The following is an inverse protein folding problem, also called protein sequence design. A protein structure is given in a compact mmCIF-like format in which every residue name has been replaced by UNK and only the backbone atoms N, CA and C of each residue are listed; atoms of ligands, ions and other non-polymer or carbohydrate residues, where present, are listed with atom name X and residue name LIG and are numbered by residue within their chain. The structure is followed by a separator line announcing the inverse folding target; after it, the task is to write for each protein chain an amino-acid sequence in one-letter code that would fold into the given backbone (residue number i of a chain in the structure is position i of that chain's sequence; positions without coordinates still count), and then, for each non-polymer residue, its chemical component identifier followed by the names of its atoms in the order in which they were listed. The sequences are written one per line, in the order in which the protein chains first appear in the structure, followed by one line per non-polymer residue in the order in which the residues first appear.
data_IF_635956925318
#
_entry.id   IF_635956925318
#
_cell.length_a   1.000
_cell.length_b   1.000
_cell.length_c   1.000
_cell.angle_alpha   90.00
_cell.angle_beta   90.00
_cell.angle_gamma   90.00
#
_symmetry.space_group_name_H-M   'P 1'
#
loop_
_entity.id
_entity.type
_entity.pdbx_description
1 polymer ?
#
# COMPACT_ATOMS: atom_id res chain seq x y z
N UNK A 1 16.25 -16.84 -12.92
CA UNK A 1 16.48 -17.40 -14.26
C UNK A 1 17.44 -16.75 -14.77
N UNK A 2 18.91 -16.65 -15.68
CA UNK A 2 19.17 -15.67 -16.35
C UNK A 2 19.39 -15.44 -17.79
N UNK A 3 19.41 -14.51 -18.70
CA UNK A 3 19.28 -14.40 -20.10
C UNK A 3 20.64 -14.82 -20.41
N UNK A 4 20.99 -14.73 -21.57
CA UNK A 4 22.41 -15.14 -22.60
C UNK A 4 22.92 -14.37 -22.49
N UNK A 5 23.17 -12.87 -21.90
CA UNK A 5 23.40 -11.91 -21.53
C UNK A 5 23.98 -12.35 -19.84
N UNK A 6 23.61 -13.23 -19.35
CA UNK A 6 24.39 -13.01 -17.68
C UNK A 6 22.87 -12.50 -16.67
N UNK A 7 22.33 -11.69 -17.13
CA UNK A 7 21.37 -10.88 -16.22
C UNK A 7 20.53 -11.14 -15.58
N UNK A 8 19.80 -11.45 -14.26
CA UNK A 8 18.87 -11.96 -13.84
C UNK A 8 17.77 -11.49 -14.59
N UNK A 9 16.84 -12.64 -14.86
CA UNK A 9 15.45 -11.62 -14.98
C UNK A 9 14.71 -11.39 -13.81
N UNK A 10 14.32 -10.29 -13.92
CA UNK A 10 13.64 -9.96 -12.63
C UNK A 10 11.88 -10.46 -12.96
N UNK A 11 11.38 -9.98 -13.79
CA UNK A 11 9.80 -10.10 -14.52
C UNK A 11 9.30 -9.96 -16.03
N UNK A 12 8.29 -10.30 -16.64
CA UNK A 12 7.60 -9.71 -18.04
C UNK A 12 7.02 -8.98 -17.56
N UNK A 13 7.25 -7.85 -18.24
CA UNK A 13 6.26 -6.28 -18.31
C UNK A 13 5.61 -6.24 -19.52
N UNK A 14 4.48 -5.70 -19.52
CA UNK A 14 3.34 -5.58 -20.77
C UNK A 14 2.86 -3.81 -20.61
N UNK A 15 2.96 -3.34 -21.62
CA UNK A 15 2.48 -2.11 -21.77
C UNK A 15 0.69 -1.86 -21.99
N UNK A 16 -0.30 -1.79 -21.96
CA UNK A 16 -1.35 -1.47 -22.23
C UNK A 16 -1.76 -0.32 -22.50
N UNK A 17 -3.11 -0.20 -23.38
CA UNK A 17 -3.23 1.53 -24.07
C UNK A 17 -4.51 2.04 -23.27
N UNK A 18 -4.90 1.23 -22.27
CA UNK A 18 -6.21 1.56 -21.72
C UNK A 18 -6.19 0.88 -20.23
N UNK A 19 -6.85 2.05 -19.38
CA UNK A 19 -7.00 1.11 -18.19
C UNK A 19 -8.25 -0.03 -18.18
N UNK A 20 -9.36 0.17 -19.19
CA UNK A 20 -10.06 -1.00 -19.33
C UNK A 20 -9.52 -2.36 -19.92
N UNK A 21 -8.59 -1.96 -20.81
CA UNK A 21 -7.52 -3.12 -21.67
C UNK A 21 -6.50 -4.00 -20.29
N UNK A 22 -6.25 -3.02 -19.82
CA UNK A 22 -5.39 -3.41 -18.16
C UNK A 22 -6.11 -4.21 -16.98
N UNK A 23 -7.69 -3.62 -17.02
CA UNK A 23 -8.32 -4.12 -16.08
C UNK A 23 -8.76 -5.90 -16.58
N UNK A 24 -9.19 -5.68 -18.12
CA UNK A 24 -9.27 -7.38 -18.18
C UNK A 24 -7.86 -7.89 -18.53
N UNK A 25 -7.30 -7.74 -18.67
CA UNK A 25 -5.81 -8.18 -18.81
C UNK A 25 -5.77 -9.05 -17.02
N UNK A 26 -5.66 -8.20 -16.31
CA UNK A 26 -5.66 -8.71 -15.04
C UNK A 26 -6.44 -9.37 -14.72
N UNK A 27 -7.79 -9.79 -15.08
CA UNK A 27 -8.45 -10.80 -14.94
C UNK A 27 -7.84 -12.31 -15.22
N UNK A 28 -7.46 -12.15 -16.36
CA UNK A 28 -7.06 -13.22 -16.88
C UNK A 28 -5.41 -13.76 -16.28
N UNK A 29 -5.01 -12.76 -16.08
CA UNK A 29 -3.66 -13.00 -15.36
C UNK A 29 -3.77 -13.99 -13.77
N UNK A 30 -5.22 -13.40 -13.08
CA UNK A 30 -5.26 -13.78 -11.91
C UNK A 30 -6.52 -15.21 -12.55
N UNK A 31 -7.09 -15.33 -13.06
CA UNK A 31 -7.58 -16.68 -13.40
C UNK A 31 -6.77 -17.80 -14.12
N UNK A 32 -5.48 -17.18 -14.55
CA UNK A 32 -4.62 -18.17 -14.88
C UNK A 32 -3.48 -18.75 -13.80
N UNK A 33 -3.97 -18.16 -12.43
CA UNK A 33 -3.29 -18.66 -11.21
C UNK A 33 -1.58 -17.74 -10.81
N UNK A 34 -1.44 -16.75 -11.29
CA UNK A 34 -0.03 -16.31 -10.99
C UNK A 34 -0.56 -15.48 -9.90
N UNK A 35 0.16 -15.69 -8.90
CA UNK A 35 0.48 -14.73 -7.36
C UNK A 35 1.22 -14.09 -7.39
N UNK A 36 2.53 -14.03 -7.86
CA UNK A 36 3.22 -12.58 -7.87
C UNK A 36 3.68 -11.83 -8.89
N UNK A 37 2.24 -10.91 -9.26
CA UNK A 37 2.37 -9.91 -10.17
C UNK A 37 1.83 -9.01 -9.58
N UNK A 38 2.04 -7.44 -10.44
CA UNK A 38 1.54 -6.12 -10.40
C UNK A 38 0.94 -5.59 -11.41
N UNK A 39 0.34 -4.58 -11.05
CA UNK A 39 -0.22 -3.21 -12.14
C UNK A 39 0.06 -2.30 -11.60
N UNK A 40 0.31 -1.54 -12.59
CA UNK A 40 1.08 -0.05 -12.44
C UNK A 40 0.19 0.76 -13.36
N UNK A 41 -0.55 1.64 -12.69
CA UNK A 41 -1.24 2.68 -13.70
C UNK A 41 -1.14 4.46 -12.68
N UNK A 42 -1.11 5.62 -13.70
CA UNK A 42 -1.08 6.42 -13.07
C UNK A 42 -2.49 7.42 -12.07
N UNK A 43 -2.97 6.47 -12.25
CA UNK A 43 -4.52 6.62 -11.24
C UNK A 43 -4.80 5.23 -10.35
N UNK A 44 -5.69 5.73 -9.17
CA UNK A 44 -6.51 4.57 -9.20
C UNK A 44 -7.94 4.03 -9.89
N UNK A 45 -7.46 2.61 -10.45
CA UNK A 45 -8.83 2.00 -11.36
C UNK A 45 -9.70 1.17 -10.45
N UNK A 46 -10.37 1.82 -10.52
CA UNK A 46 -12.04 1.44 -9.60
C UNK A 46 -11.97 -0.11 -10.12
N UNK A 47 -11.80 -0.98 -8.65
CA UNK A 47 -12.18 -2.15 -9.11
C UNK A 47 -11.27 -3.42 -9.41
N UNK A 48 -9.80 -2.58 -9.34
CA UNK A 48 -8.71 -3.03 -9.89
C UNK A 48 -8.37 -4.07 -8.82
N UNK A 49 -8.37 -4.14 -7.61
CA UNK A 49 -8.66 -4.64 -6.28
C UNK A 49 -9.09 -6.22 -6.60
N UNK A 50 -10.58 -6.04 -6.83
CA UNK A 50 -11.70 -7.38 -7.03
C UNK A 50 -10.89 -7.98 -8.11
N UNK A 51 -10.60 -7.31 -9.80
CA UNK A 51 -9.84 -7.96 -10.78
C UNK A 51 -8.25 -8.72 -10.18
N UNK A 52 -7.85 -8.12 -9.34
CA UNK A 52 -6.57 -8.66 -8.85
C UNK A 52 -6.64 -10.19 -7.92
N UNK A 53 -7.87 -9.71 -7.15
CA UNK A 53 -7.76 -10.81 -6.15
C UNK A 53 -7.61 -10.39 -4.70
N UNK A 54 -7.44 -9.20 -4.80
CA UNK A 54 -6.66 -8.82 -3.34
C UNK A 54 -7.84 -9.07 -2.61
N UNK A 55 -7.31 -9.34 -1.39
CA UNK A 55 -8.11 -9.04 0.07
C UNK A 55 -8.13 -7.85 0.93
N UNK A 56 -8.65 -7.65 1.42
CA UNK A 56 -8.88 -6.31 2.33
C UNK A 56 -7.53 -5.94 2.70
N UNK A 57 -6.76 -4.73 3.22
CA UNK A 57 -5.93 -4.16 3.89
C UNK A 57 -6.04 -4.46 5.04
N UNK A 58 -4.49 -5.17 5.65
CA UNK A 58 -4.66 -5.13 7.10
C UNK A 58 -4.54 -4.13 8.06
N UNK A 59 -3.98 -2.69 7.04
CA UNK A 59 -3.68 -1.52 7.54
C UNK A 59 -4.53 -0.76 9.01
N UNK A 60 -5.98 -1.50 8.48
CA UNK A 60 -6.84 -0.75 9.87
C UNK A 60 -6.91 -1.22 10.82
N UNK A 61 -5.58 -2.58 11.48
CA UNK A 61 -5.61 -3.10 12.39
C UNK A 61 -4.39 -2.19 13.32
N UNK A 62 -3.20 -1.79 12.74
CA UNK A 62 -2.29 -0.89 13.45
C UNK A 62 -2.84 0.64 13.58
N UNK A 63 -3.92 1.06 12.99
CA UNK A 63 -4.38 2.41 13.04
C UNK A 63 -5.28 2.03 14.42
N UNK A 64 -6.04 1.44 14.43
CA UNK A 64 -6.74 1.37 15.59
C UNK A 64 -6.25 1.47 16.99
N UNK A 65 -4.92 0.34 16.53
CA UNK A 65 -3.92 0.25 17.77
C UNK A 65 -3.48 1.45 18.10
N UNK A 66 -2.72 2.50 17.15
CA UNK A 66 -2.47 3.95 17.27
C UNK A 66 -3.23 4.79 17.52
N UNK A 67 -4.41 4.84 17.61
CA UNK A 67 -5.80 5.74 18.04
C UNK A 67 -5.76 5.06 19.43
N UNK A 68 -6.35 3.77 19.92
CA UNK A 68 -6.42 3.44 21.49
C UNK A 68 -5.18 3.84 21.84
N UNK A 69 -3.82 4.04 21.81
CA UNK A 69 -2.59 4.24 22.68
C UNK A 69 -2.80 5.99 22.76
N UNK A 70 -3.03 6.08 21.53
CA UNK A 70 -3.60 7.86 21.52
C UNK A 70 -4.11 8.09 22.89
N UNK A 71 -5.40 7.77 23.05
CA UNK A 71 -6.42 7.57 23.58
C UNK A 71 -6.59 7.46 25.43
N UNK A 72 -5.66 6.47 25.20
CA UNK A 72 -4.98 6.29 26.64
C UNK A 72 -3.91 7.31 27.22
N UNK A 73 -2.88 7.63 26.45
CA UNK A 73 -1.92 8.83 26.34
C UNK A 73 -2.77 9.98 26.79
N UNK A 74 -3.80 10.10 26.37
CA UNK A 74 -4.75 11.59 26.60
C UNK A 74 -5.46 11.32 28.01
N UNK A 75 -5.69 10.38 28.09
CA UNK A 75 -6.45 10.16 29.32
C UNK A 75 -5.52 10.02 30.63
N UNK A 76 -4.35 9.36 30.59
CA UNK A 76 -3.18 9.56 31.58
C UNK A 76 -2.82 11.00 31.43
N UNK A 77 -2.41 11.84 30.82
CA UNK A 77 -1.84 12.98 30.76
C UNK A 77 -3.05 14.02 30.71
N UNK A 78 -3.80 14.13 30.72
CA UNK A 78 -5.35 14.81 31.15
C UNK A 78 -5.31 14.61 32.82
N UNK A 79 -6.17 13.19 32.81
CA UNK A 79 -6.17 12.83 34.43
C UNK A 79 -4.99 12.58 35.75
N UNK A 80 -3.80 12.18 35.19
CA UNK A 80 -2.92 12.24 35.71
C UNK A 80 -2.29 13.27 36.80
N UNK A 81 -2.18 14.20 35.79
CA UNK A 81 -2.35 15.85 37.00
C UNK A 81 -3.18 16.57 37.32
N UNK A 82 -4.64 16.66 36.81
CA UNK A 82 -5.60 16.99 37.21
C UNK A 82 -6.34 16.15 38.44
N UNK A 83 -5.58 15.08 38.43
CA UNK A 83 -6.41 14.15 39.86
C UNK A 83 -5.55 13.40 40.89
N UNK A 84 -4.56 13.26 40.09
CA UNK A 84 -3.02 12.31 41.18
C UNK A 84 -2.29 13.36 40.97
N UNK A 85 -1.31 14.63 40.54
CA UNK A 85 -0.50 14.92 40.88
C UNK A 85 -0.67 16.14 41.54
N UNK A 86 -1.56 17.44 40.96
CA UNK A 86 -1.88 18.40 41.32
C UNK A 86 -3.16 18.43 41.09
N UNK A 87 -3.68 18.47 42.11
CA UNK A 87 -5.60 18.96 41.89
C UNK A 87 -5.87 19.88 41.73
N UNK A 88 -5.81 21.18 41.21
CA UNK A 88 -6.33 22.53 40.73
C UNK A 88 -8.06 22.73 40.62
N UNK A 89 -8.36 23.46 41.99
CA UNK A 89 -9.57 23.50 41.65
C UNK A 89 -10.12 25.27 40.30
N UNK A 90 -10.23 25.45 39.70
CA UNK A 90 -10.66 26.49 38.31
C UNK A 90 -11.47 26.61 37.97
N UNK A 91 -12.08 27.49 38.81
CA UNK A 91 -13.12 28.29 38.83
C UNK A 91 -14.36 27.21 39.17
N UNK A 92 -13.80 26.67 40.09
CA UNK A 92 -15.08 26.10 41.04
C UNK A 92 -15.48 24.24 40.33
N UNK A 93 -14.62 24.02 39.02
CA UNK A 93 -14.99 22.92 38.46
C UNK A 93 -14.17 21.78 39.53
N UNK A 94 -14.75 20.61 39.11
CA UNK A 94 -14.32 19.52 39.58
C UNK A 94 -13.06 19.29 39.21
N UNK A 95 -11.98 18.28 40.33
CA UNK A 95 -11.07 17.28 39.74
C UNK A 95 -11.20 16.01 39.36
N UNK A 96 -12.53 15.20 39.56
CA UNK A 96 -12.96 14.28 39.41
C UNK A 96 -12.90 13.77 37.66
N UNK A 97 -13.30 12.93 37.32
CA UNK A 97 -13.83 12.42 36.30
C UNK A 97 -15.34 13.29 35.56
N UNK A 98 -15.55 14.06 36.35
CA UNK A 98 -16.91 14.92 35.95
C UNK A 98 -16.36 16.38 35.03
N UNK A 99 -14.80 16.24 35.11
CA UNK A 99 -14.22 17.25 33.82
C UNK A 99 -13.84 16.29 32.56
N UNK A 100 -14.06 15.36 32.54
CA UNK A 100 -13.91 14.81 31.12
C UNK A 100 -14.07 15.82 29.99
N UNK A 101 -15.74 16.64 29.81
CA UNK A 101 -16.11 17.18 28.65
C UNK A 101 -14.89 18.22 28.74
N UNK A 102 -14.06 18.72 29.66
CA UNK A 102 -13.64 20.02 29.03
C UNK A 102 -12.08 19.29 28.66
N UNK A 103 -11.58 18.34 28.84
CA UNK A 103 -10.18 17.24 28.42
C UNK A 103 -11.00 16.98 26.86
N UNK A 104 -11.96 16.37 26.34
CA UNK A 104 -12.50 15.70 24.94
C UNK A 104 -11.91 16.62 23.84
N UNK A 105 -11.38 17.64 23.83
CA UNK A 105 -10.54 18.56 22.88
C UNK A 105 -9.47 17.41 22.87
N UNK A 106 -8.61 17.24 23.97
CA UNK A 106 -7.19 16.98 24.26
C UNK A 106 -7.14 15.28 23.63
N UNK A 107 -8.42 14.68 24.02
CA UNK A 107 -8.75 13.36 24.12
C UNK A 107 -9.07 13.05 22.13
N UNK A 108 -9.62 13.36 21.89
CA UNK A 108 -9.95 13.32 20.16
C UNK A 108 -8.40 13.76 19.08
N UNK A 109 -7.99 15.01 19.74
CA UNK A 109 -6.48 15.27 18.91
C UNK A 109 -5.51 14.64 19.00
N UNK A 110 -5.40 13.90 20.56
CA UNK A 110 -4.11 12.92 20.77
C UNK A 110 -4.00 11.38 19.64
N UNK A 111 -5.83 11.37 20.08
CA UNK A 111 -6.22 9.81 19.34
C UNK A 111 -6.26 9.74 17.36
N UNK A 112 -6.78 11.48 17.16
CA UNK A 112 -6.32 11.55 15.78
C UNK A 112 -4.64 11.46 15.32
N UNK A 113 -3.89 12.57 16.32
CA UNK A 113 -2.45 12.51 15.64
C UNK A 113 -1.67 11.06 16.12
N UNK A 114 -2.03 9.86 16.88
CA UNK A 114 -1.57 8.62 16.79
C UNK A 114 -1.77 7.69 15.86
N UNK A 115 -3.39 7.82 15.43
CA UNK A 115 -3.96 7.30 14.56
C UNK A 115 -2.94 7.33 13.24
N UNK A 116 -2.97 8.36 12.83
CA UNK A 116 -2.59 9.64 11.95
C UNK A 116 -0.98 9.32 11.48
N UNK A 117 -0.26 9.19 12.73
CA UNK A 117 1.25 8.81 12.27
C UNK A 117 1.37 7.15 11.95
N UNK A 118 0.11 6.66 12.71
CA UNK A 118 0.94 4.79 12.63
C UNK A 118 0.58 4.22 11.48
N UNK A 119 -1.22 5.23 10.97
CA UNK A 119 -1.34 4.93 9.55
C UNK A 119 -0.27 5.36 8.65
N UNK A 120 0.53 6.31 8.66
CA UNK A 120 1.37 6.95 7.53
C UNK A 120 2.41 5.93 7.79
N UNK A 121 3.42 5.46 9.04
CA UNK A 121 4.44 5.08 8.84
C UNK A 121 3.63 3.10 8.75
N UNK A 122 2.44 3.01 9.22
CA UNK A 122 2.16 1.04 8.51
C UNK A 122 2.02 1.35 6.78
N UNK A 123 1.57 2.25 6.47
CA UNK A 123 1.24 2.22 5.09
C UNK A 123 2.84 2.28 4.52
N UNK A 124 3.60 3.10 4.93
CA UNK A 124 4.84 3.18 4.65
C UNK A 124 5.63 1.44 4.11
N UNK A 125 5.57 1.24 5.73
CA UNK A 125 6.73 -0.11 5.45
C UNK A 125 5.93 -1.25 5.15
N UNK A 126 4.27 -1.43 5.13
CA UNK A 126 3.73 -2.33 4.25
C UNK A 126 3.80 -2.44 2.68
N UNK A 127 4.27 -1.48 2.31
CA UNK A 127 4.53 -0.88 1.04
C UNK A 127 6.02 -1.34 0.88
N UNK A 128 6.69 -1.51 1.92
CA UNK A 128 8.14 -1.87 1.71
C UNK A 128 8.58 -0.46 1.09
N UNK A 129 8.64 0.67 1.82
CA UNK A 129 8.92 1.89 1.16
C UNK A 129 9.35 2.65 2.37
N UNK A 130 10.78 3.51 2.07
CA UNK A 130 10.94 3.90 0.98
C UNK A 130 12.03 2.83 0.40
N UNK A 131 12.07 2.75 -1.11
CA UNK A 131 12.45 2.08 -1.84
C UNK A 131 13.13 2.42 -2.81
N UNK A 132 14.19 3.12 -2.77
CA UNK A 132 14.96 3.89 -3.83
C UNK A 132 14.81 3.38 -5.22
N UNK A 133 15.58 1.81 -5.18
CA UNK A 133 15.60 1.45 -6.56
C UNK A 133 14.44 0.06 -6.30
N UNK A 134 13.63 0.19 -7.71
CA UNK A 134 12.99 -1.06 -8.12
C UNK A 134 13.62 -1.20 -9.32
N UNK A 135 13.50 -2.85 -9.47
CA UNK A 135 13.85 -3.42 -10.89
C UNK A 135 13.45 -2.82 -12.22
N UNK A 136 11.85 -2.85 -11.84
CA UNK A 136 10.94 -2.43 -12.54
C UNK A 136 11.53 -0.44 -13.37
N UNK A 137 12.36 -0.17 -12.87
CA UNK A 137 13.03 1.05 -13.30
C UNK A 137 13.45 1.21 -14.86
N UNK A 138 14.62 0.03 -14.75
CA UNK A 138 15.03 -0.87 -15.79
C UNK A 138 14.84 -0.49 -17.34
N UNK A 139 13.23 -0.44 -17.13
CA UNK A 139 12.69 -0.38 -18.33
C UNK A 139 12.09 1.31 -18.53
N UNK A 140 13.12 1.71 -19.78
CA UNK A 140 12.62 2.95 -20.23
C UNK A 140 11.60 3.08 -20.37
N UNK A 141 10.36 2.57 -20.79
CA UNK A 141 8.59 3.33 -21.18
C UNK A 141 8.08 3.56 -19.81
N UNK A 142 8.32 2.43 -18.45
CA UNK A 142 7.92 2.35 -17.00
C UNK A 142 8.25 3.73 -17.00
N UNK A 143 9.02 4.85 -17.20
CA UNK A 143 8.64 6.54 -17.24
C UNK A 143 7.72 7.01 -17.43
N UNK A 144 6.84 6.14 -17.93
CA UNK A 144 5.53 6.40 -18.36
C UNK A 144 4.16 6.14 -17.44
N UNK A 145 4.93 5.33 -17.09
CA UNK A 145 3.67 4.49 -15.22
C UNK A 145 3.06 6.09 -15.25
N UNK A 146 3.45 7.23 -14.78
CA UNK A 146 2.83 8.08 -13.85
C UNK A 146 2.09 8.80 -14.83
N UNK A 147 2.78 9.01 -15.42
CA UNK A 147 1.90 9.70 -17.37
C UNK A 147 0.25 9.49 -17.32
N UNK A 148 0.67 8.27 -18.94
CA UNK A 148 -0.25 7.87 -19.62
C UNK A 148 -0.54 6.67 -19.91
N UNK A 149 0.70 5.37 -19.35
CA UNK A 149 0.59 4.71 -19.96
C UNK A 149 0.28 3.93 -18.73
N UNK A 150 -0.41 2.01 -18.82
CA UNK A 150 -0.71 1.21 -17.93
C UNK A 150 0.37 0.00 -17.71
N UNK A 151 0.78 -0.78 -17.00
CA UNK A 151 1.81 -1.65 -16.74
C UNK A 151 1.01 -2.70 -16.30
N UNK A 152 1.31 -4.26 -16.66
CA UNK A 152 1.20 -5.19 -15.89
C UNK A 152 2.52 -6.32 -16.13
N UNK A 153 2.83 -6.78 -14.91
CA UNK A 153 3.83 -6.73 -14.90
C UNK A 153 3.94 -8.00 -13.67
N UNK A 154 4.52 -9.38 -14.46
CA UNK A 154 4.55 -10.96 -14.15
C UNK A 154 6.46 -11.14 -13.62
N UNK A 155 6.22 -11.21 -12.28
CA UNK A 155 7.63 -11.67 -11.49
C UNK A 155 8.03 -12.77 -11.46
N UNK A 156 9.40 -13.04 -11.69
CA UNK A 156 9.98 -14.09 -12.58
C UNK A 156 10.01 -15.21 -10.73
N UNK A 157 9.69 -14.50 -9.77
CA UNK A 157 9.92 -15.58 -8.57
C UNK A 157 8.72 -15.89 -8.23
N UNK A 158 7.57 -16.14 -9.42
CA UNK A 158 5.90 -16.81 -9.11
C UNK A 158 6.58 -17.88 -9.53
N UNK A 159 5.81 -18.99 -8.47
CA UNK A 159 6.22 -20.55 -8.50
C UNK A 159 5.67 -21.07 -9.72
N UNK A 160 4.83 -20.31 -10.62
CA UNK A 160 3.99 -20.95 -12.16
C UNK A 160 5.00 -20.07 -13.24
N UNK A 161 5.87 -19.32 -12.80
CA UNK A 161 7.02 -18.36 -13.68
C UNK A 161 7.12 -19.43 -14.80
N UNK A 162 6.55 -19.68 -15.90
CA UNK A 162 8.13 -19.61 -17.44
C UNK A 162 7.87 -18.37 -18.45
N UNK A 163 8.84 -18.21 -19.03
CA UNK A 163 9.01 -17.22 -19.54
C UNK A 163 8.10 -17.13 -21.03
N UNK A 164 7.74 -18.43 -21.66
CA UNK A 164 7.19 -18.69 -22.79
C UNK A 164 5.83 -18.57 -22.27
N UNK A 165 5.18 -18.95 -21.47
CA UNK A 165 3.62 -18.89 -20.94
C UNK A 165 3.52 -17.45 -20.83
N UNK A 166 4.40 -16.43 -19.89
CA UNK A 166 4.10 -15.11 -19.33
C UNK A 166 3.92 -14.00 -20.65
N UNK A 167 4.80 -14.49 -21.18
CA UNK A 167 5.07 -13.79 -22.60
C UNK A 167 3.51 -14.02 -23.56
N UNK A 168 3.08 -15.68 -23.51
CA UNK A 168 2.05 -15.71 -24.46
C UNK A 168 0.55 -15.23 -23.88
N UNK A 169 0.30 -15.36 -22.15
CA UNK A 169 -0.22 -15.12 -21.65
C UNK A 169 -0.43 -13.21 -21.81
N UNK A 170 0.34 -12.55 -21.87
CA UNK A 170 0.45 -10.96 -21.66
C UNK A 170 0.12 -10.73 -23.14
N UNK A 171 0.66 -11.54 -24.41
CA UNK A 171 0.17 -11.48 -25.70
C UNK A 171 -1.30 -11.66 -26.10
N UNK A 172 -1.73 -12.64 -25.27
CA UNK A 172 -3.61 -12.91 -25.43
C UNK A 172 -4.31 -12.10 -25.08
N UNK A 173 -3.55 -11.35 -23.53
CA UNK A 173 -4.42 -10.58 -23.00
C UNK A 173 -3.89 -9.02 -23.57
N UNK A 174 -3.72 -8.49 -24.48
CA UNK A 174 -3.58 -7.55 -25.28
C UNK A 174 -2.90 -6.91 -25.27
N UNK A 175 -1.38 -7.06 -24.47
CA UNK A 175 0.03 -6.57 -24.30
C UNK A 175 0.60 -5.98 -25.05
N UNK A 176 1.21 -4.85 -25.66
CA UNK A 176 2.14 -4.11 -26.23
C UNK A 176 3.15 -3.88 -25.70
N UNK A 177 4.32 -3.96 -26.13
CA UNK A 177 5.86 -3.54 -25.93
C UNK A 177 6.89 -4.81 -24.65
N UNK A 178 5.73 -6.18 -25.30
CA UNK A 178 6.23 -6.78 -24.12
C UNK A 178 7.87 -7.05 -24.13
N UNK A 179 8.62 -6.97 -23.11
CA UNK A 179 9.76 -6.32 -22.34
C UNK A 179 10.21 -7.28 -21.16
N UNK A 180 11.16 -8.43 -21.08
CA UNK A 180 12.03 -8.98 -19.90
C UNK A 180 12.85 -7.87 -19.33
N UNK A 181 12.21 -7.74 -18.00
CA UNK A 181 12.97 -7.09 -17.29
C UNK A 181 14.18 -7.12 -16.56
N UNK A 182 14.99 -6.97 -16.17
CA UNK A 182 16.09 -7.28 -15.41
C UNK A 182 16.44 -6.78 -14.15
N UNK A 183 17.38 -7.49 -13.08
CA UNK A 183 17.56 -6.84 -12.25
C UNK A 183 18.27 -6.01 -11.68
N UNK A 184 19.34 -6.37 -12.38
CA UNK A 184 20.21 -5.11 -12.26
C UNK A 184 20.37 -3.97 -13.60
#
# INVERSE_FOLDING_TARGET
MRTPSGNKVYAIAAEYPSAAALYEAAKRVRDAGFKRWDVHSPFPIHGMDDAMGLGKSWLSAPVLLGGITGFLTAIALTFGPSTFIYPLIVHGKPTDWRTAPAFFPIMFELTVLCAAFTCFFAMLIMNGLPRWHHPIFNWDRFSRATNDSFFLVIEARDPRFTEQEAVQLLQESGGQHITVVHED
#
